data_IF_711217805303
#
_entry.id   IF_711217805303
#
_cell.length_a   1.000
_cell.length_b   1.000
_cell.length_c   1.000
_cell.angle_alpha   90.00
_cell.angle_beta   90.00
_cell.angle_gamma   90.00
#
_symmetry.space_group_name_H-M   'P 1'
#
loop_
_entity.id
_entity.type
_entity.pdbx_description
1 polymer ?
#
# COMPACT_ATOMS: atom_id res chain seq x y z
N UNK A 1 -16.77 -6.30 -11.49
CA UNK A 1 -15.57 -5.75 -11.59
C UNK A 1 -15.32 -4.83 -10.23
N UNK A 2 -14.57 -5.28 -9.93
CA UNK A 2 -13.89 -4.28 -8.68
C UNK A 2 -13.26 -3.56 -8.46
N UNK A 3 -14.08 -2.35 -8.02
CA UNK A 3 -13.11 -0.79 -8.30
C UNK A 3 -11.74 -0.67 -7.30
N UNK A 4 -11.09 -0.21 -7.58
CA UNK A 4 -9.89 -0.09 -6.50
C UNK A 4 -9.75 1.75 -7.01
N UNK A 5 -9.83 2.16 -5.67
CA UNK A 5 -9.55 3.79 -5.24
C UNK A 5 -8.46 3.78 -4.17
N UNK A 6 -7.87 4.75 -4.85
CA UNK A 6 -6.62 5.20 -3.60
C UNK A 6 -7.42 6.76 -3.03
N UNK A 7 -6.74 6.54 -1.64
CA UNK A 7 -7.01 7.81 -0.84
C UNK A 7 -5.94 8.57 -1.02
N UNK A 8 -5.74 10.09 -1.13
CA UNK A 8 -5.56 11.20 -1.31
C UNK A 8 -3.79 10.83 -0.23
N UNK A 9 -3.75 10.55 1.18
CA UNK A 9 -2.80 9.87 1.66
C UNK A 9 -2.06 8.90 1.07
N UNK A 10 -2.60 8.00 0.27
CA UNK A 10 -2.10 6.73 -0.11
C UNK A 10 -1.28 7.08 -1.38
N UNK A 11 -1.60 8.18 -2.34
CA UNK A 11 -1.09 8.53 -2.95
C UNK A 11 0.39 9.56 -2.72
N UNK A 12 -0.19 10.35 -2.09
CA UNK A 12 1.17 11.40 -1.37
C UNK A 12 1.99 10.03 -0.70
N UNK A 13 1.81 8.94 -0.01
CA UNK A 13 2.65 8.07 0.40
C UNK A 13 3.70 7.35 -1.17
N UNK A 14 2.59 6.97 -1.25
CA UNK A 14 3.64 6.40 -3.36
C UNK A 14 4.42 6.98 -4.16
N UNK A 15 4.09 8.55 -4.16
CA UNK A 15 4.92 9.04 -5.05
C UNK A 15 6.40 9.43 -3.85
N UNK A 16 6.36 9.69 -2.68
CA UNK A 16 7.14 9.85 -1.41
C UNK A 16 8.05 8.58 -1.26
N UNK A 17 7.81 7.11 -1.57
CA UNK A 17 8.59 6.27 -1.69
C UNK A 17 9.22 6.34 -2.68
N UNK A 18 8.41 6.52 -4.07
CA UNK A 18 9.14 6.33 -5.08
C UNK A 18 10.26 7.40 -5.40
N UNK A 19 9.91 8.58 -4.41
CA UNK A 19 10.82 9.76 -4.53
C UNK A 19 12.28 9.70 -3.62
N UNK A 20 12.33 8.57 -2.37
CA UNK A 20 13.11 8.17 -1.75
C UNK A 20 13.74 7.28 -1.93
N UNK A 21 13.64 6.30 -3.13
CA UNK A 21 13.99 5.32 -4.03
C UNK A 21 14.64 5.17 -4.71
N UNK A 22 14.41 6.37 -5.27
CA UNK A 22 15.21 7.13 -6.67
C UNK A 22 16.33 7.83 -6.22
N UNK A 23 16.06 8.26 -4.96
CA UNK A 23 17.22 9.23 -4.55
C UNK A 23 18.02 8.71 -3.34
N UNK A 24 17.72 7.45 -2.83
CA UNK A 24 18.99 6.53 -2.00
C UNK A 24 18.94 5.00 -2.71
N UNK A 25 18.36 4.24 -3.66
CA UNK A 25 18.61 3.09 -4.57
C UNK A 25 18.57 3.49 -6.04
N UNK A 26 18.70 2.06 -6.78
CA UNK A 26 19.03 1.98 -8.11
C UNK A 26 17.33 2.16 -8.78
N UNK A 27 17.07 2.55 -9.78
CA UNK A 27 15.79 2.49 -10.67
C UNK A 27 15.31 1.15 -10.53
N UNK A 28 16.27 -0.02 -10.18
CA UNK A 28 15.80 -1.16 -10.13
C UNK A 28 14.62 -1.77 -9.06
N UNK A 29 14.96 -1.00 -7.81
CA UNK A 29 13.88 -1.43 -6.83
C UNK A 29 13.15 0.11 -6.98
N UNK A 30 13.19 0.85 -7.44
CA UNK A 30 11.89 1.58 -8.21
C UNK A 30 10.71 1.06 -8.70
N UNK A 31 11.17 0.53 -10.04
CA UNK A 31 10.41 -0.59 -10.81
C UNK A 31 9.74 -1.79 -9.90
N UNK A 32 10.82 -2.43 -9.15
CA UNK A 32 10.18 -3.40 -8.11
C UNK A 32 9.71 -3.03 -7.24
N UNK A 33 9.42 -1.85 -6.41
CA UNK A 33 8.07 -1.30 -5.90
C UNK A 33 6.97 -1.31 -6.81
N UNK A 34 6.85 -0.43 -7.90
CA UNK A 34 6.10 -0.47 -8.93
C UNK A 34 5.38 -1.93 -9.12
N UNK A 35 5.86 -2.58 -8.96
CA UNK A 35 5.12 -4.17 -9.89
C UNK A 35 4.81 -4.81 -8.70
N UNK A 36 5.25 -4.47 -7.57
CA UNK A 36 4.81 -5.44 -6.43
C UNK A 36 3.87 -4.75 -5.87
N UNK A 37 3.38 -3.70 -6.03
CA UNK A 37 1.92 -2.73 -5.69
C UNK A 37 1.16 -2.92 -6.94
N UNK A 38 1.43 -3.09 -8.20
CA UNK A 38 0.40 -3.60 -9.35
C UNK A 38 0.46 -5.44 -8.91
N UNK A 39 1.16 -6.03 -8.85
CA UNK A 39 0.89 -7.55 -8.72
C UNK A 39 0.31 -7.51 -7.25
N UNK A 40 -0.09 -6.78 -5.78
CA UNK A 40 -0.75 -6.77 -4.88
C UNK A 40 -2.67 -6.19 -5.25
N UNK A 41 -2.37 -5.33 -5.89
CA UNK A 41 -3.81 -4.81 -6.75
C UNK A 41 -4.39 -5.48 -7.42
N UNK A 42 -3.84 -6.11 -8.18
CA UNK A 42 -4.12 -7.42 -9.07
C UNK A 42 -4.81 -8.66 -8.02
N UNK A 43 -4.41 -9.13 -7.18
CA UNK A 43 -4.63 -10.50 -6.07
C UNK A 43 -5.74 -9.66 -5.28
N UNK A 44 -5.77 -8.28 -4.62
CA UNK A 44 -6.81 -7.75 -4.52
C UNK A 44 -8.00 -7.88 -4.85
N UNK A 45 -7.91 -7.60 -6.07
CA UNK A 45 -9.11 -7.57 -7.20
C UNK A 45 -10.18 -9.18 -7.72
N UNK A 46 -9.44 -10.16 -6.89
CA UNK A 46 -9.69 -11.85 -7.45
C UNK A 46 -10.30 -12.09 -6.45
N UNK A 47 -11.22 -11.50 -5.39
CA UNK A 47 -11.98 -11.48 -4.75
C UNK A 47 -12.24 -12.84 -3.66
N UNK A 48 -10.84 -13.18 -3.32
CA UNK A 48 -10.42 -14.80 -2.54
C UNK A 48 -9.54 -14.46 -1.63
N UNK A 49 -8.78 -13.34 -1.34
CA UNK A 49 -7.54 -12.97 -1.09
C UNK A 49 -7.73 -11.69 0.21
N UNK A 50 -8.17 -12.24 1.78
CA UNK A 50 -7.77 -11.48 2.92
C UNK A 50 -6.66 -11.41 3.21
N UNK A 51 -5.82 -10.46 3.33
CA UNK A 51 -4.30 -10.22 4.45
C UNK A 51 -4.62 -10.18 5.61
N UNK A 52 -3.65 -9.73 6.48
CA UNK A 52 -3.76 -9.39 7.86
C UNK A 52 -4.21 -8.55 8.45
N UNK A 53 -5.71 -8.64 9.44
CA UNK A 53 -6.58 -7.49 9.97
C UNK A 53 -5.10 -6.77 10.65
N UNK A 54 -5.69 -5.20 10.86
CA UNK A 54 -5.59 -4.60 11.55
C UNK A 54 -6.05 -4.30 13.07
N UNK A 55 -5.75 -3.31 14.31
CA UNK A 55 -6.62 -2.96 14.76
C UNK A 55 -7.55 -2.09 14.85
N UNK A 56 -7.79 -1.39 13.28
CA UNK A 56 -8.55 -0.66 13.02
C UNK A 56 -9.95 -1.16 12.04
N UNK A 57 -10.68 -0.86 12.25
CA UNK A 57 -12.11 -1.68 11.84
C UNK A 57 -11.94 -1.64 10.20
N UNK A 58 -12.31 -3.66 9.93
CA UNK A 58 -12.23 -3.42 8.22
C UNK A 58 -11.70 -3.07 7.76
N UNK A 59 -10.31 -3.59 8.35
CA UNK A 59 -8.49 -2.85 7.72
C UNK A 59 -7.56 -3.10 7.85
N UNK A 60 -6.75 -4.03 6.86
CA UNK A 60 -6.30 -5.19 6.97
C UNK A 60 -4.54 -4.39 5.53
N UNK A 61 -3.73 -5.01 6.63
CA UNK A 61 -2.38 -5.00 6.08
C UNK A 61 -1.68 -5.54 5.04
N UNK A 62 -0.51 -5.67 4.38
CA UNK A 62 0.21 -6.25 3.42
C UNK A 62 1.55 -5.72 3.27
N UNK A 63 2.81 -6.55 3.42
CA UNK A 63 3.79 -5.76 3.18
C UNK A 63 3.87 -6.10 1.41
N UNK A 64 4.29 -4.97 1.03
CA UNK A 64 4.65 -4.40 -0.29
C UNK A 64 6.34 -5.05 -0.96
N UNK A 65 6.91 -4.41 -0.15
CA UNK A 65 8.31 -4.39 0.42
C UNK A 65 8.85 -4.82 1.63
N UNK A 66 9.86 -5.21 2.09
CA UNK A 66 10.12 -5.66 3.49
C UNK A 66 10.06 -4.58 4.50
N UNK A 67 10.41 -3.15 3.74
CA UNK A 67 9.99 -1.36 4.21
C UNK A 67 8.64 -1.19 4.37
N UNK A 68 8.03 -1.82 2.92
CA UNK A 68 6.75 -0.90 2.90
C UNK A 68 5.61 -1.68 3.23
N UNK A 69 4.59 -1.24 4.14
CA UNK A 69 3.13 -1.44 4.06
C UNK A 69 2.01 -1.10 3.74
N UNK A 70 1.58 -1.79 2.83
CA UNK A 70 0.03 -1.47 1.92
C UNK A 70 -1.12 -1.74 3.36
N UNK A 71 -1.80 -0.44 3.59
CA UNK A 71 -3.00 -0.73 4.34
C UNK A 71 -4.25 -0.25 3.24
N UNK A 72 -5.22 -1.32 3.92
CA UNK A 72 -6.34 -0.95 2.73
C UNK A 72 -7.74 -1.15 3.44
N UNK A 73 -8.54 -1.14 2.87
CA UNK A 73 -10.28 -1.97 3.55
C UNK A 73 -10.95 -1.94 2.48
N UNK A 74 -11.92 -2.77 2.01
CA UNK A 74 -13.04 -2.70 1.63
C UNK A 74 -14.07 -1.92 1.79
N UNK A 75 -15.01 -1.81 0.88
CA UNK A 75 -15.83 -0.52 1.00
C UNK A 75 -16.93 -0.21 -0.18
N UNK A 76 -17.99 -0.69 0.02
CA UNK A 76 -18.98 -0.30 -0.63
C UNK A 76 -18.43 -1.19 -2.42
N UNK A 77 -18.41 -2.49 -2.26
CA UNK A 77 -17.69 -3.33 -3.19
C UNK A 77 -16.45 -3.00 -4.36
N UNK A 78 -15.55 -1.43 -3.40
CA UNK A 78 -14.54 -1.28 -3.85
C UNK A 78 -13.57 -1.76 -2.38
N UNK A 79 -11.92 -1.16 -3.19
CA UNK A 79 -11.06 -1.81 -2.84
C UNK A 79 -10.35 -0.29 -2.20
N UNK A 80 -10.19 0.02 -1.26
CA UNK A 80 -9.90 1.65 -0.98
C UNK A 80 -8.21 1.71 -0.02
N UNK A 81 -7.06 1.65 -0.91
CA UNK A 81 -5.81 1.74 -0.48
C UNK A 81 -5.71 3.09 0.35
N UNK A 82 -5.66 2.73 1.74
CA UNK A 82 -4.97 3.92 2.98
C UNK A 82 -3.64 4.49 3.11
N UNK A 83 -2.89 3.45 2.90
CA UNK A 83 -1.41 4.11 2.95
C UNK A 83 -0.32 3.07 2.81
N UNK A 84 0.51 3.69 2.08
CA UNK A 84 1.42 3.28 1.97
C UNK A 84 2.61 3.64 2.64
N UNK A 85 2.85 2.55 4.08
CA UNK A 85 3.82 3.25 4.96
C UNK A 85 4.84 2.51 4.84
N UNK A 86 5.75 3.46 5.01
CA UNK A 86 7.17 3.04 5.22
C UNK A 86 7.64 3.19 6.67
N UNK A 87 8.30 1.89 6.94
CA UNK A 87 8.00 1.32 8.09
C UNK A 87 9.60 1.93 9.00
N UNK A 88 10.00 2.21 8.26
CA UNK A 88 11.73 3.49 8.86
C UNK A 88 10.86 4.79 9.21
N UNK A 89 9.38 5.29 9.15
CA UNK A 89 9.35 6.68 9.49
C UNK A 89 9.15 6.48 11.21
N UNK A 90 8.96 7.24 11.66
CA UNK A 90 8.44 7.33 12.68
C UNK A 90 6.79 7.16 13.38
N UNK A 91 6.67 5.20 13.92
CA UNK A 91 5.25 4.96 14.48
C UNK A 91 4.59 6.21 14.83
N UNK A 92 4.82 7.43 15.71
CA UNK A 92 4.13 8.02 16.13
C UNK A 92 3.69 9.26 14.87
N UNK A 93 3.84 9.15 14.20
CA UNK A 93 3.24 9.80 13.08
C UNK A 93 1.91 9.05 12.23
N UNK A 94 1.84 8.01 12.28
CA UNK A 94 1.15 6.52 11.50
C UNK A 94 -0.98 7.31 12.08
N UNK A 95 -1.07 7.75 10.52
CA UNK A 95 -2.64 7.83 10.70
C UNK A 95 -2.93 7.43 9.86
N UNK A 96 -3.93 6.20 10.16
CA UNK A 96 -4.71 5.64 9.28
C UNK A 96 -6.15 6.60 8.41
#
# INVERSE_FOLDING_TARGET
MTIVSWSEPAKIDYWNNIEYLEREWTLTEVYHFMDKVDQLIDLLTKENLTFKPTVYKNTFQVPVLKQITLYYRFENNAIVLLRFWNNYQDEKKFIL
#
